data_IF_251534967200
#
_entry.id   IF_251534967200
#
_cell.length_a   1.000
_cell.length_b   1.000
_cell.length_c   1.000
_cell.angle_alpha   90.00
_cell.angle_beta   90.00
_cell.angle_gamma   90.00
#
_symmetry.space_group_name_H-M   'P 1'
#
loop_
_entity.id
_entity.type
_entity.pdbx_description
1 polymer ?
#
# COMPACT_ATOMS: atom_id res chain seq x y z
N UNK A 1 0.36 23.05 -1.84
CA UNK A 1 -0.51 21.95 -1.48
C UNK A 1 -1.49 22.17 -0.27
N UNK A 2 -2.02 23.46 -1.18
CA UNK A 2 -3.40 23.75 -0.43
C UNK A 2 -4.93 22.35 -0.44
N UNK A 3 -4.91 21.78 -1.86
CA UNK A 3 -5.46 20.70 -2.37
C UNK A 3 -4.94 19.57 -1.46
N UNK A 4 -3.99 19.56 -0.34
CA UNK A 4 -3.57 17.70 -0.32
C UNK A 4 -4.48 17.94 1.28
N UNK A 5 -4.86 16.57 1.37
CA UNK A 5 -5.67 16.10 2.35
C UNK A 5 -4.90 15.00 3.45
N UNK A 6 -3.33 14.94 3.91
CA UNK A 6 -3.06 14.25 4.45
C UNK A 6 -2.94 13.32 3.26
N UNK A 7 -2.92 11.91 3.64
CA UNK A 7 -3.03 10.88 2.77
C UNK A 7 -3.85 10.16 2.52
N UNK A 8 -5.19 10.80 2.35
CA UNK A 8 -6.54 10.50 2.15
C UNK A 8 -6.45 10.53 0.55
N UNK A 9 -7.34 9.45 0.10
CA UNK A 9 -7.92 9.54 -1.22
C UNK A 9 -9.47 9.55 -1.69
N UNK A 10 -9.94 10.59 -2.62
CA UNK A 10 -8.62 10.93 -3.91
C UNK A 10 -7.67 12.66 -3.71
N UNK A 11 -7.74 12.66 -2.46
CA UNK A 11 -7.13 14.26 -2.57
C UNK A 11 -5.31 14.42 -2.88
N UNK A 12 -4.90 12.96 -2.22
CA UNK A 12 -3.31 13.05 -2.50
C UNK A 12 -3.27 12.90 -3.83
N UNK A 13 -3.95 11.85 -4.82
CA UNK A 13 -3.42 11.37 -5.92
C UNK A 13 -3.77 13.20 -6.99
N UNK A 14 -4.86 13.96 -6.56
CA UNK A 14 -4.95 15.32 -7.62
C UNK A 14 -4.01 15.95 -7.01
N UNK A 15 -3.52 15.89 -5.80
CA UNK A 15 -2.09 16.91 -5.63
C UNK A 15 -1.21 16.62 -6.64
N UNK A 16 -0.72 15.29 -6.64
CA UNK A 16 0.24 14.45 -7.47
C UNK A 16 -0.04 14.87 -8.93
N UNK A 17 -1.39 14.78 -9.56
CA UNK A 17 -1.27 15.17 -10.42
C UNK A 17 -1.26 17.02 -10.97
N UNK A 18 -1.68 17.55 -10.64
CA UNK A 18 -1.20 18.78 -10.54
C UNK A 18 0.30 19.30 -10.32
N UNK A 19 0.56 18.49 -8.96
CA UNK A 19 2.26 18.81 -9.42
C UNK A 19 2.77 18.28 -10.77
N UNK A 20 2.39 16.87 -11.02
CA UNK A 20 3.02 16.52 -12.44
C UNK A 20 2.74 17.27 -13.63
N UNK A 21 1.74 18.03 -13.86
CA UNK A 21 1.52 19.24 -15.07
C UNK A 21 2.04 20.39 -14.81
N UNK A 22 2.09 20.74 -13.38
CA UNK A 22 2.77 22.20 -13.42
C UNK A 22 4.79 21.28 -13.76
N UNK A 23 5.01 20.04 -13.31
CA UNK A 23 6.45 20.04 -13.42
C UNK A 23 6.75 19.69 -15.28
N UNK A 24 5.56 19.11 -16.27
CA UNK A 24 5.80 18.83 -17.65
C UNK A 24 6.05 20.34 -18.39
N UNK A 25 5.09 20.99 -17.91
CA UNK A 25 4.97 22.38 -18.15
C UNK A 25 5.93 23.33 -18.12
N UNK A 26 6.25 23.56 -17.18
CA UNK A 26 7.57 24.14 -16.94
C UNK A 26 9.06 23.82 -16.92
N UNK A 27 9.23 22.59 -16.48
CA UNK A 27 10.60 22.07 -16.80
C UNK A 27 10.80 21.31 -17.75
N UNK A 28 9.85 20.51 -18.27
CA UNK A 28 9.93 19.18 -19.73
C UNK A 28 11.45 18.57 -19.01
N UNK A 29 10.80 17.61 -17.66
CA UNK A 29 12.06 16.96 -17.41
C UNK A 29 12.25 15.35 -18.36
N UNK A 30 13.20 15.21 -18.43
CA UNK A 30 13.78 13.58 -19.43
C UNK A 30 13.26 12.52 -19.03
N UNK A 31 13.01 12.60 -17.51
CA UNK A 31 12.72 11.08 -17.10
C UNK A 31 11.25 11.72 -16.07
N UNK A 32 10.15 11.38 -15.79
CA UNK A 32 9.46 11.40 -14.51
C UNK A 32 8.75 10.00 -14.18
N UNK A 33 8.46 10.03 -12.69
CA UNK A 33 8.17 8.92 -12.41
C UNK A 33 6.62 9.41 -11.39
N UNK A 34 5.99 9.06 -11.56
CA UNK A 34 3.97 9.25 -10.94
C UNK A 34 3.47 8.10 -10.28
N UNK A 35 3.14 8.43 -9.44
CA UNK A 35 2.91 6.97 -8.83
C UNK A 35 1.64 7.55 -7.57
N UNK A 36 0.11 6.91 -8.59
CA UNK A 36 -0.80 7.28 -7.99
C UNK A 36 -1.18 5.83 -7.23
N UNK A 37 -1.72 6.13 -5.85
CA UNK A 37 -2.55 5.56 -5.20
C UNK A 37 -3.84 4.82 -4.89
N UNK A 38 -4.73 6.54 -5.50
CA UNK A 38 -6.53 6.30 -5.40
C UNK A 38 -6.86 4.74 -5.29
N UNK A 39 -6.79 3.88 -6.58
CA UNK A 39 -6.77 2.55 -6.90
C UNK A 39 -7.15 1.68 -5.86
N UNK A 40 -5.90 1.30 -5.38
CA UNK A 40 -5.42 0.42 -4.02
C UNK A 40 -5.95 0.59 -2.80
N UNK A 41 -6.02 2.60 -2.44
CA UNK A 41 -6.57 2.49 -1.29
C UNK A 41 -8.19 2.05 -1.24
N UNK A 42 -8.80 2.06 -2.20
CA UNK A 42 -10.10 1.69 -2.59
C UNK A 42 -10.25 0.76 -2.31
N UNK A 43 -9.53 -0.47 -3.01
CA UNK A 43 -9.52 -1.49 -2.86
C UNK A 43 -9.49 -2.07 -1.58
N UNK A 44 -8.26 -1.89 -0.90
CA UNK A 44 -8.14 -2.17 0.96
C UNK A 44 -9.30 -1.59 1.18
N UNK A 45 -10.21 -0.70 1.41
CA UNK A 45 -11.08 -0.27 2.35
C UNK A 45 -12.40 -0.71 1.54
N UNK A 46 -12.80 -0.92 0.76
CA UNK A 46 -14.20 -1.64 -0.21
C UNK A 46 -14.21 -2.66 -0.48
N UNK A 47 -12.57 -3.91 -0.86
CA UNK A 47 -12.53 -4.72 -2.31
C UNK A 47 -12.36 -4.46 -3.22
N UNK A 48 -11.86 -5.51 -3.78
CA UNK A 48 -11.39 -5.24 -5.22
C UNK A 48 -12.36 -4.74 -6.72
N UNK A 49 -13.27 -5.27 -6.29
CA UNK A 49 -14.83 -4.73 -7.35
C UNK A 49 -16.01 -4.15 -7.26
N UNK A 50 -15.34 -2.92 -5.74
CA UNK A 50 -16.30 -2.05 -5.43
C UNK A 50 -16.83 -1.13 -6.40
N UNK A 51 -17.81 -0.12 -5.99
CA UNK A 51 -18.26 0.99 -6.92
C UNK A 51 -17.22 1.82 -6.69
N UNK A 52 -16.58 2.28 -4.95
CA UNK A 52 -15.36 2.93 -5.14
C UNK A 52 -14.22 2.65 -5.87
N UNK A 53 -13.68 1.48 -5.88
CA UNK A 53 -12.60 0.74 -6.26
C UNK A 53 -12.65 1.17 -7.87
N UNK A 54 -13.63 0.86 -8.46
CA UNK A 54 -14.19 1.20 -10.10
C UNK A 54 -14.42 2.68 -10.09
N UNK A 55 -14.69 3.49 -9.49
CA UNK A 55 -14.71 5.17 -9.94
C UNK A 55 -13.28 5.39 -9.45
N UNK A 56 -12.40 4.87 -8.65
CA UNK A 56 -10.84 4.89 -8.84
C UNK A 56 -10.17 4.86 -9.95
N UNK A 57 -10.51 3.54 -10.68
CA UNK A 57 -9.91 3.71 -11.71
C UNK A 57 -10.40 4.68 -13.16
N UNK A 58 -11.89 4.97 -13.13
CA UNK A 58 -12.18 6.03 -13.67
C UNK A 58 -11.30 7.26 -13.58
N UNK A 59 -10.96 7.62 -12.59
CA UNK A 59 -9.71 8.75 -12.14
C UNK A 59 -8.83 8.95 -12.51
N UNK A 60 -8.17 7.25 -12.51
CA UNK A 60 -6.80 7.12 -13.03
C UNK A 60 -7.19 7.07 -14.83
N UNK A 61 -7.72 6.95 -15.58
CA UNK A 61 -8.20 7.10 -16.96
C UNK A 61 -8.09 8.28 -17.63
N UNK A 62 -9.28 9.16 -16.46
CA UNK A 62 -9.23 11.02 -16.30
C UNK A 62 -7.41 11.36 -16.55
N UNK A 63 -6.56 10.93 -15.33
CA UNK A 63 -5.09 11.34 -14.80
C UNK A 63 -4.76 11.25 -16.19
N UNK A 64 -4.58 9.97 -16.77
CA UNK A 64 -4.13 9.72 -17.87
C UNK A 64 -3.99 10.51 -19.22
N UNK A 65 -5.22 10.45 -19.35
CA UNK A 65 -5.80 11.75 -20.46
C UNK A 65 -5.24 13.02 -20.12
N UNK A 66 -5.15 13.54 -19.09
CA UNK A 66 -4.75 15.17 -18.43
C UNK A 66 -3.10 15.68 -18.97
N UNK A 67 -2.44 14.16 -18.18
CA UNK A 67 -0.79 14.00 -18.15
C UNK A 67 -0.43 13.81 -20.40
N UNK A 68 -1.30 13.24 -21.11
CA UNK A 68 -1.19 13.25 -22.70
C UNK A 68 -1.82 14.68 -22.91
N UNK A 69 -2.77 15.11 -22.36
CA UNK A 69 -2.94 16.69 -22.89
C UNK A 69 -2.22 17.89 -22.60
N UNK A 70 -1.26 17.16 -21.19
CA UNK A 70 -0.27 17.93 -20.79
C UNK A 70 1.24 18.11 -21.53
N UNK A 71 1.46 16.89 -21.82
CA UNK A 71 2.53 17.09 -23.01
C UNK A 71 1.96 17.60 -24.03
N UNK A 72 1.16 17.52 -25.00
CA UNK A 72 0.81 17.84 -26.14
C UNK A 72 0.88 19.41 -25.76
N UNK A 73 0.18 20.35 -24.81
CA UNK A 73 0.54 21.70 -24.29
C UNK A 73 1.73 21.73 -24.19
N UNK A 74 2.90 20.94 -23.70
CA UNK A 74 4.04 21.25 -23.61
C UNK A 74 5.12 21.26 -25.07
N UNK A 75 3.97 21.10 -26.24
CA UNK A 75 4.61 20.55 -27.31
C UNK A 75 5.82 19.47 -27.09
N UNK A 76 5.59 18.24 -26.56
CA UNK A 76 6.78 17.28 -26.07
C UNK A 76 5.88 15.94 -25.84
N UNK A 77 4.61 15.92 -26.82
CA UNK A 77 4.38 14.75 -26.61
C UNK A 77 4.31 13.68 -27.45
N UNK A 78 5.12 14.13 -28.68
CA UNK A 78 6.07 13.07 -29.92
C UNK A 78 6.95 12.74 -29.62
N UNK A 79 8.22 13.24 -28.68
CA UNK A 79 9.30 13.14 -28.50
C UNK A 79 9.18 12.41 -26.75
N UNK A 80 7.90 12.38 -26.33
CA UNK A 80 7.71 11.36 -25.13
C UNK A 80 6.98 9.58 -25.27
N UNK A 81 7.80 8.99 -24.29
CA UNK A 81 7.07 7.70 -24.24
C UNK A 81 6.27 7.17 -23.02
N UNK A 82 5.20 6.89 -22.78
CA UNK A 82 4.67 6.74 -21.84
C UNK A 82 4.50 5.39 -21.81
N UNK A 83 4.88 5.10 -20.66
CA UNK A 83 4.67 4.00 -19.75
C UNK A 83 3.83 3.45 -18.50
N UNK A 84 2.89 2.88 -18.16
CA UNK A 84 1.57 2.85 -17.44
C UNK A 84 1.94 1.44 -16.80
N UNK A 85 2.00 1.09 -15.67
CA UNK A 85 2.15 -0.35 -15.13
C UNK A 85 1.30 0.16 -14.19
N UNK A 86 1.55 -1.28 -13.29
CA UNK A 86 0.75 -1.67 -12.32
C UNK A 86 2.07 -2.00 -11.06
N UNK A 87 2.02 -2.07 -9.79
CA UNK A 87 2.69 -2.40 -9.35
C UNK A 87 2.53 -4.28 -8.78
N UNK A 88 1.21 -4.17 -8.43
CA UNK A 88 0.57 -5.47 -7.87
C UNK A 88 -0.80 -5.87 -7.80
N UNK A 89 -1.45 -6.80 -7.96
CA UNK A 89 -3.28 -6.84 -7.60
C UNK A 89 -3.43 -6.97 -6.32
N UNK A 90 -4.61 -6.77 -6.43
CA UNK A 90 -5.67 -7.01 -5.04
C UNK A 90 -6.16 -8.43 -5.24
N UNK A 91 -6.62 -9.32 -4.21
CA UNK A 91 -7.60 -10.40 -3.72
C UNK A 91 -8.59 -10.25 -2.56
N UNK A 92 -9.64 -10.13 -2.81
CA UNK A 92 -10.28 -10.22 -1.86
C UNK A 92 -10.23 -10.97 -0.36
N UNK A 93 -10.20 -10.33 0.89
CA UNK A 93 -10.00 -11.14 1.74
C UNK A 93 -11.07 -10.84 3.17
N UNK A 94 -11.46 -12.46 2.99
CA UNK A 94 -13.02 -12.61 3.79
C UNK A 94 -12.57 -12.98 5.05
N UNK A 95 -11.29 -13.04 5.85
CA UNK A 95 -10.96 -13.33 7.02
C UNK A 95 -10.01 -13.07 7.51
N UNK A 96 -9.76 -12.50 8.95
CA UNK A 96 -8.14 -11.89 9.33
C UNK A 96 -7.71 -12.84 10.75
N UNK A 97 -6.82 -13.26 10.37
CA UNK A 97 -5.91 -13.85 12.06
C UNK A 97 -5.37 -13.15 12.27
N UNK A 98 -5.23 -13.23 13.64
CA UNK A 98 -4.76 -12.45 14.75
C UNK A 98 -3.21 -12.99 15.28
N UNK A 99 -2.72 -13.02 14.35
CA UNK A 99 -1.23 -14.22 15.01
C UNK A 99 -0.87 -13.97 16.34
N UNK A 100 -0.85 -12.39 16.88
CA UNK A 100 -0.34 -11.92 17.42
C UNK A 100 -1.64 -12.58 19.40
N UNK A 101 -2.21 -12.98 18.82
CA UNK A 101 -3.09 -13.38 19.78
C UNK A 101 -3.06 -14.46 20.41
N UNK A 102 -2.70 -15.36 19.40
CA UNK A 102 -2.26 -17.18 19.16
C UNK A 102 -1.31 -17.29 20.28
N UNK A 103 -0.15 -16.09 19.99
CA UNK A 103 1.19 -16.66 20.18
C UNK A 103 0.84 -15.66 21.65
N UNK A 104 -0.07 -14.56 22.56
CA UNK A 104 0.14 -14.41 23.23
C UNK A 104 -0.40 -15.58 24.50
N UNK A 105 -1.66 -16.25 23.74
CA UNK A 105 -2.26 -17.45 24.78
C UNK A 105 -1.08 -18.57 24.91
N UNK A 106 -0.10 -18.41 23.89
CA UNK A 106 0.72 -19.84 24.11
C UNK A 106 1.86 -19.22 24.99
N UNK A 107 1.43 -17.94 25.89
CA UNK A 107 2.75 -17.60 26.50
C UNK A 107 4.23 -17.12 25.66
N UNK A 108 4.45 -16.93 24.48
CA UNK A 108 5.21 -16.84 23.22
C UNK A 108 5.03 -15.31 23.31
N UNK A 109 4.77 -14.62 23.84
CA UNK A 109 4.26 -13.05 24.06
C UNK A 109 4.06 -12.27 25.60
N UNK A 110 3.99 -10.91 25.82
CA UNK A 110 3.52 -10.56 26.52
C UNK A 110 3.17 -9.35 26.47
N UNK A 111 2.35 -8.51 26.87
CA UNK A 111 1.41 -7.51 26.80
C UNK A 111 1.20 -6.63 28.13
N UNK A 112 1.53 -5.31 28.38
CA UNK A 112 0.46 -4.63 29.71
C UNK A 112 -0.74 -4.37 29.43
N UNK A 113 -1.23 -3.92 30.56
CA UNK A 113 -2.73 -3.41 30.77
C UNK A 113 -2.97 -2.23 29.51
N UNK A 114 -1.96 -1.77 29.13
CA UNK A 114 -2.40 -1.20 28.35
C UNK A 114 -2.35 -1.58 26.35
N UNK A 115 -2.13 -2.73 26.30
CA UNK A 115 -1.67 -3.76 24.99
C UNK A 115 -0.72 -3.65 24.71
N UNK A 116 0.35 -3.06 25.33
CA UNK A 116 2.25 -2.66 24.60
C UNK A 116 2.65 -3.44 25.09
N UNK A 117 3.46 -4.02 24.15
CA UNK A 117 4.17 -5.32 23.79
C UNK A 117 5.20 -5.04 25.23
N UNK A 118 5.21 -5.97 26.22
CA UNK A 118 6.26 -6.01 27.51
C UNK A 118 7.31 -6.91 26.95
N UNK A 119 7.26 -8.07 26.49
CA UNK A 119 8.43 -8.68 26.40
C UNK A 119 8.05 -10.23 25.38
N UNK A 120 9.08 -10.56 24.34
CA UNK A 120 8.26 -11.85 23.89
C UNK A 120 9.13 -12.62 23.55
N UNK A 121 9.16 -14.14 23.18
CA UNK A 121 9.70 -14.99 23.44
C UNK A 121 9.73 -14.97 21.34
N UNK A 122 8.32 -14.89 20.64
CA UNK A 122 8.13 -14.62 19.41
C UNK A 122 7.18 -13.61 18.80
N UNK A 123 7.31 -12.79 17.96
CA UNK A 123 6.60 -11.67 17.73
C UNK A 123 6.05 -12.41 15.93
N UNK A 124 4.76 -11.64 15.90
CA UNK A 124 4.48 -11.96 14.23
C UNK A 124 4.47 -10.26 13.67
N UNK A 125 4.88 -10.06 12.46
CA UNK A 125 4.82 -8.69 11.75
C UNK A 125 4.47 -9.08 10.74
N UNK A 126 3.09 -8.60 10.44
CA UNK A 126 2.28 -8.77 8.83
C UNK A 126 2.97 -7.89 7.30
N UNK A 127 3.03 -8.60 6.99
CA UNK A 127 3.60 -8.19 5.47
C UNK A 127 1.84 -8.63 4.21
N UNK A 128 1.03 -7.92 5.00
CA UNK A 128 -0.53 -8.18 4.84
C UNK A 128 -0.82 -9.50 4.13
N UNK A 129 -0.17 -9.86 2.97
CA UNK A 129 -0.82 -11.10 2.19
C UNK A 129 -0.01 -12.67 3.43
N UNK A 130 1.05 -12.12 3.82
CA UNK A 130 2.29 -12.38 4.94
C UNK A 130 1.99 -12.98 5.62
N UNK A 131 3.12 -13.00 6.89
CA UNK A 131 3.38 -12.47 7.85
C UNK A 131 4.66 -13.33 7.99
N UNK A 132 6.18 -12.35 8.74
CA UNK A 132 7.26 -12.45 9.13
C UNK A 132 6.94 -13.13 10.91
N UNK A 133 7.33 -14.24 11.56
CA UNK A 133 7.78 -14.82 12.66
C UNK A 133 9.37 -14.42 13.40
N UNK A 134 9.36 -13.41 14.20
CA UNK A 134 10.67 -13.37 14.55
C UNK A 134 10.68 -13.53 16.13
N UNK A 135 11.84 -14.78 16.24
CA UNK A 135 11.84 -14.83 17.25
C UNK A 135 13.00 -14.32 18.34
N UNK A 136 13.10 -13.92 19.69
CA UNK A 136 14.08 -13.26 20.37
C UNK A 136 15.36 -13.67 20.35
N UNK A 137 15.40 -15.32 20.47
CA UNK A 137 16.12 -15.85 20.49
C UNK A 137 16.30 -16.85 19.02
N UNK A 138 16.95 -16.53 17.85
CA UNK A 138 16.95 -17.28 16.56
C UNK A 138 17.22 -18.90 16.50
N UNK A 139 17.84 -19.50 17.57
CA UNK A 139 18.35 -20.56 17.91
C UNK A 139 17.54 -21.71 18.98
N UNK A 140 16.36 -20.69 19.04
CA UNK A 140 15.64 -21.60 19.87
C UNK A 140 14.12 -22.41 19.16
N UNK A 141 15.15 -23.85 19.08
CA UNK A 141 14.17 -25.16 18.19
C UNK A 141 13.06 -25.37 19.11
N UNK A 142 12.95 -25.12 20.40
CA UNK A 142 11.62 -25.59 21.08
C UNK A 142 10.31 -24.53 20.70
N UNK A 143 11.04 -23.35 20.76
CA UNK A 143 9.82 -22.47 20.70
C UNK A 143 9.36 -22.48 18.68
N UNK A 144 10.10 -22.37 17.97
CA UNK A 144 9.90 -22.65 16.87
C UNK A 144 9.10 -24.30 16.83
N UNK A 145 9.24 -25.03 16.95
CA UNK A 145 8.65 -26.67 16.90
C UNK A 145 7.04 -25.87 17.64
N UNK A 146 6.93 -25.42 18.53
CA UNK A 146 6.10 -25.23 19.11
C UNK A 146 4.70 -23.86 17.99
N UNK A 147 5.85 -23.10 17.62
CA UNK A 147 5.27 -22.01 16.78
C UNK A 147 4.57 -22.74 15.75
N UNK A 148 5.40 -23.70 14.98
CA UNK A 148 4.96 -25.03 14.23
C UNK A 148 3.51 -25.50 13.85
N UNK A 149 3.70 -25.68 15.12
CA UNK A 149 2.30 -26.83 15.89
C UNK A 149 0.98 -26.13 15.86
N UNK A 150 1.28 -24.82 16.52
CA UNK A 150 -0.17 -24.08 16.53
C UNK A 150 -0.40 -23.16 15.62
N UNK A 151 0.75 -23.17 14.49
CA UNK A 151 -0.06 -22.23 13.28
C UNK A 151 -0.18 -23.50 12.07
N UNK A 152 -0.16 -24.71 12.10
CA UNK A 152 -0.22 -25.84 11.17
C UNK A 152 -2.21 -26.31 12.25
#
# INVERSE_FOLDING_TARGET
GHIRNGNSQPPLDNYVQESAKYTILKYKPNLMLIHFTDVDAHRHYYGYNSVEANEALKRHDIRLGEIIDTLKKANILEDSTIIALGDHSTIDGNNMINVNVLLKENGLLEVDSKGKLKSYKAIAKSCDGSSYIYLKNRNDKEILNLISTILN
#
